data_IF_710750759666
#
_entry.id   IF_710750759666
#
_cell.length_a   1.000
_cell.length_b   1.000
_cell.length_c   1.000
_cell.angle_alpha   90.00
_cell.angle_beta   90.00
_cell.angle_gamma   90.00
#
_symmetry.space_group_name_H-M   'P 1'
#
loop_
_entity.id
_entity.type
_entity.pdbx_description
1 polymer ?
#
# COMPACT_ATOMS: atom_id res chain seq x y z
N UNK A 1 19.04 -7.08 -22.82
CA UNK A 1 18.69 -6.22 -23.18
C UNK A 1 18.41 -5.29 -22.38
N UNK A 2 19.55 -4.06 -21.94
CA UNK A 2 19.60 -3.07 -21.14
C UNK A 2 18.00 -2.70 -20.76
N UNK A 3 17.38 -2.93 -19.56
CA UNK A 3 16.03 -2.12 -19.62
C UNK A 3 15.86 -1.02 -19.40
N UNK A 4 15.02 -0.31 -20.18
CA UNK A 4 15.26 1.15 -20.35
C UNK A 4 14.83 1.44 -18.44
N UNK A 5 15.81 2.40 -18.75
CA UNK A 5 15.15 3.95 -17.24
C UNK A 5 14.09 4.20 -17.52
N UNK A 6 13.47 4.79 -18.28
CA UNK A 6 11.80 5.32 -18.14
C UNK A 6 10.88 4.22 -18.06
N UNK A 7 11.14 3.03 -17.99
CA UNK A 7 10.03 1.68 -18.02
C UNK A 7 10.00 1.84 -16.35
N UNK A 8 11.16 1.20 -15.95
CA UNK A 8 11.26 1.04 -14.43
C UNK A 8 11.09 2.20 -13.66
N UNK A 9 11.07 3.63 -14.12
CA UNK A 9 11.23 4.61 -13.43
C UNK A 9 9.48 5.25 -13.24
N UNK A 10 8.63 4.87 -14.52
CA UNK A 10 7.57 4.78 -14.61
C UNK A 10 6.64 3.42 -13.64
N UNK A 11 7.05 2.12 -13.64
CA UNK A 11 6.42 1.05 -13.06
C UNK A 11 7.02 1.59 -11.55
N UNK A 12 7.95 1.66 -11.28
CA UNK A 12 8.30 2.35 -9.72
C UNK A 12 7.52 3.29 -9.24
N UNK A 13 6.92 4.41 -9.66
CA UNK A 13 6.02 5.28 -9.40
C UNK A 13 4.72 4.93 -9.59
N UNK A 14 4.42 4.58 -10.39
CA UNK A 14 2.85 3.59 -10.54
C UNK A 14 2.72 3.21 -9.84
N UNK A 15 3.36 2.49 -9.15
CA UNK A 15 3.08 1.18 -7.89
C UNK A 15 2.97 1.85 -6.40
N UNK A 16 3.62 2.83 -6.46
CA UNK A 16 3.44 3.30 -5.72
C UNK A 16 2.20 3.85 -5.41
N UNK A 17 1.90 4.93 -6.05
CA UNK A 17 0.90 5.98 -5.92
C UNK A 17 -0.30 4.77 -5.95
N UNK A 18 -0.15 3.81 -7.31
CA UNK A 18 -1.69 3.09 -7.42
C UNK A 18 -1.64 2.31 -6.13
N UNK A 19 -1.05 2.10 -5.61
CA UNK A 19 -0.98 1.10 -4.22
C UNK A 19 -1.32 2.07 -2.76
N UNK A 20 -0.92 3.62 -3.14
CA UNK A 20 -1.46 4.07 -1.73
C UNK A 20 -3.20 5.00 -2.20
N UNK A 21 -2.92 4.76 -3.62
CA UNK A 21 -5.00 5.28 -4.15
C UNK A 21 -5.11 3.90 -3.75
N UNK A 22 -5.52 2.75 -4.06
CA UNK A 22 -6.10 1.67 -3.67
C UNK A 22 -6.83 1.19 -2.23
N UNK A 23 -5.55 1.67 -1.13
CA UNK A 23 -5.70 1.55 0.43
C UNK A 23 -6.42 2.71 0.63
N UNK A 24 -6.40 3.98 -0.04
CA UNK A 24 -6.83 4.93 -0.01
C UNK A 24 -8.86 4.51 0.10
N UNK A 25 -9.22 3.95 -1.43
CA UNK A 25 -10.16 4.23 -1.77
C UNK A 25 -11.05 2.77 -1.28
N UNK A 26 -9.99 1.80 -0.95
CA UNK A 26 -11.04 0.71 -0.02
C UNK A 26 -10.94 0.85 1.17
N UNK A 27 -9.67 0.97 1.71
CA UNK A 27 -9.86 1.12 3.43
C UNK A 27 -9.94 2.16 4.17
N UNK A 28 -10.18 3.21 3.65
CA UNK A 28 -10.68 4.59 3.87
C UNK A 28 -11.89 4.84 3.72
N UNK A 29 -12.16 4.94 2.23
CA UNK A 29 -13.45 5.44 2.13
C UNK A 29 -14.41 4.05 1.75
N UNK A 30 -14.54 2.62 1.28
CA UNK A 30 -15.30 1.74 1.08
C UNK A 30 -15.87 0.98 2.35
N UNK A 31 -14.88 1.08 3.29
CA UNK A 31 -14.54 -0.25 4.14
C UNK A 31 -15.53 0.63 5.52
N UNK A 32 -15.33 2.16 5.77
CA UNK A 32 -16.67 2.73 6.47
C UNK A 32 -17.68 2.64 6.22
N UNK A 33 -17.60 3.44 4.86
CA UNK A 33 -19.51 3.96 3.55
C UNK A 33 -20.25 2.43 3.75
N UNK A 34 -19.52 1.05 3.09
CA UNK A 34 -20.27 0.53 2.88
C UNK A 34 -21.18 -0.21 4.07
N UNK A 35 -21.24 0.33 5.53
CA UNK A 35 -22.02 0.03 6.49
C UNK A 35 -22.71 1.39 6.60
N UNK A 36 -23.48 2.17 5.45
CA UNK A 36 -24.20 3.19 5.58
C UNK A 36 -24.99 2.83 4.43
N UNK A 37 -24.82 1.76 3.66
CA UNK A 37 -26.03 1.45 2.92
C UNK A 37 -27.26 0.89 3.21
N UNK A 38 -28.37 1.30 2.60
CA UNK A 38 -30.15 0.21 3.28
C UNK A 38 -29.67 -1.02 2.82
N UNK A 39 -30.06 -1.54 3.64
CA UNK A 39 -30.56 -2.82 4.50
C UNK A 39 -29.26 -3.48 4.38
N UNK A 40 -27.90 -3.13 5.01
CA UNK A 40 -26.63 -3.62 5.17
C UNK A 40 -26.90 -4.26 7.08
N UNK A 41 -26.51 -5.18 6.91
CA UNK A 41 -26.29 -5.56 8.16
C UNK A 41 -24.53 -5.91 8.77
N UNK A 42 -24.47 -6.29 9.28
CA UNK A 42 -23.03 -6.10 9.84
C UNK A 42 -22.27 -7.68 9.65
N UNK A 43 -22.73 -8.53 9.45
CA UNK A 43 -22.09 -10.29 9.17
C UNK A 43 -22.09 -10.14 7.56
N UNK A 44 -23.00 -8.92 7.27
CA UNK A 44 -22.87 -8.87 5.41
C UNK A 44 -21.80 -7.96 5.16
N UNK A 45 -21.81 -7.23 5.85
CA UNK A 45 -20.76 -5.51 5.37
C UNK A 45 -19.14 -6.84 5.82
N UNK A 46 -19.32 -7.42 7.21
CA UNK A 46 -17.67 -8.08 7.50
C UNK A 46 -17.63 -9.26 6.49
N UNK A 47 -18.75 -10.20 5.66
CA UNK A 47 -18.29 -10.90 4.72
C UNK A 47 -17.95 -10.01 3.27
N UNK A 48 -18.42 -9.41 3.60
CA UNK A 48 -17.67 -8.30 2.28
C UNK A 48 -15.98 -7.97 2.34
N UNK A 49 -16.43 -7.03 3.22
CA UNK A 49 -14.91 -6.82 4.34
C UNK A 49 -13.40 -7.97 3.52
N UNK A 50 -14.03 -9.50 4.66
CA UNK A 50 -13.17 -10.24 4.18
C UNK A 50 -12.50 -11.14 2.86
N UNK A 51 -13.36 -10.96 2.07
CA UNK A 51 -13.11 -10.95 0.18
C UNK A 51 -12.50 -9.51 -0.74
N UNK A 52 -13.31 -8.23 0.14
CA UNK A 52 -12.40 -6.92 -0.61
C UNK A 52 -10.67 -7.13 0.46
N UNK A 53 -10.62 -7.39 1.23
CA UNK A 53 -9.63 -7.24 2.08
C UNK A 53 -8.57 -8.05 0.85
N UNK A 54 -8.57 -9.43 1.48
CA UNK A 54 -7.78 -10.54 0.66
C UNK A 54 -7.65 -10.02 -0.80
N UNK A 55 -8.29 -9.99 -1.42
CA UNK A 55 -8.08 -8.96 -3.19
C UNK A 55 -7.18 -7.87 -2.77
N UNK A 56 -7.49 -6.74 -2.14
CA UNK A 56 -6.54 -6.07 -1.82
C UNK A 56 -5.36 -6.63 -1.49
N UNK A 57 -4.73 -7.48 -0.34
CA UNK A 57 -3.76 -7.73 -0.09
C UNK A 57 -2.83 -8.14 -1.31
N UNK A 58 -3.34 -8.58 -2.07
CA UNK A 58 -2.71 -9.73 -2.95
C UNK A 58 -2.54 -9.04 -4.22
N UNK A 59 -3.28 -8.04 -4.30
CA UNK A 59 -3.06 -6.78 -5.40
C UNK A 59 -1.58 -5.81 -4.73
N UNK A 60 -1.28 -5.73 -3.03
CA UNK A 60 -0.75 -4.87 -2.66
C UNK A 60 1.11 -5.65 -2.44
N UNK A 61 0.54 -7.06 -2.60
CA UNK A 61 1.77 -7.74 -2.60
C UNK A 61 2.49 -7.72 -4.14
N UNK A 62 1.40 -7.76 -4.71
CA UNK A 62 1.91 -7.56 -6.57
C UNK A 62 2.79 -5.92 -6.41
N UNK A 63 1.82 -5.15 -5.98
CA UNK A 63 2.42 -3.55 -6.42
C UNK A 63 3.81 -3.49 -5.78
N UNK A 64 3.82 -4.02 -4.70
CA UNK A 64 5.38 -3.98 -3.56
C UNK A 64 5.95 -4.68 -4.17
N UNK A 65 6.21 -5.92 -4.86
CA UNK A 65 6.93 -6.98 -5.17
C UNK A 65 7.37 -5.80 -6.45
N UNK A 66 6.53 -4.99 -7.51
CA UNK A 66 6.80 -4.26 -8.79
C UNK A 66 7.71 -2.89 -8.62
N UNK A 67 7.02 -2.08 -6.89
CA UNK A 67 7.92 -1.46 -6.47
C UNK A 67 9.58 -1.92 -6.18
N UNK A 68 9.83 -2.75 -5.23
CA UNK A 68 11.18 -3.51 -4.66
C UNK A 68 11.64 -3.99 -5.60
N UNK A 69 11.41 -4.32 -6.78
CA UNK A 69 12.30 -4.97 -8.09
C UNK A 69 12.70 -3.82 -8.96
N UNK A 70 11.67 -2.57 -9.64
CA UNK A 70 12.13 -1.26 -9.70
C UNK A 70 12.94 -0.66 -8.76
N UNK A 71 13.05 -0.31 -7.80
CA UNK A 71 13.74 0.07 -7.05
C UNK A 71 15.06 -0.23 -6.81
N UNK A 72 14.86 -1.74 -6.72
CA UNK A 72 16.27 -2.06 -7.04
C UNK A 72 16.98 -1.89 -8.20
N UNK A 73 16.67 -2.71 -9.56
CA UNK A 73 17.07 -2.31 -10.90
C UNK A 73 17.47 -0.98 -11.32
N UNK A 74 16.72 -0.09 -10.44
CA UNK A 74 17.11 1.63 -11.05
C UNK A 74 18.70 2.11 -9.98
N UNK A 75 18.94 1.22 -9.00
CA UNK A 75 19.59 1.46 -7.82
C UNK A 75 19.42 3.09 -7.44
N UNK A 76 18.05 3.01 -6.99
CA UNK A 76 17.70 3.98 -6.07
C UNK A 76 18.12 4.78 -4.90
N UNK A 77 18.35 5.91 -4.88
CA UNK A 77 18.82 6.46 -3.42
C UNK A 77 18.54 6.23 -2.07
N UNK A 78 19.35 6.11 -1.17
CA UNK A 78 18.82 5.08 -0.20
C UNK A 78 17.41 5.71 0.85
N UNK A 79 16.95 7.17 0.37
CA UNK A 79 15.88 7.58 1.40
C UNK A 79 14.75 7.39 0.98
N UNK A 80 14.88 6.80 -0.55
CA UNK A 80 13.66 5.47 -1.17
C UNK A 80 13.23 4.92 -0.52
N UNK A 81 14.53 4.23 -0.11
CA UNK A 81 14.45 2.77 0.25
C UNK A 81 13.92 3.56 2.10
N UNK A 82 14.28 4.35 2.32
CA UNK A 82 13.89 4.24 3.70
C UNK A 82 12.58 4.50 3.99
N UNK A 83 11.77 4.85 2.85
CA UNK A 83 10.42 5.35 3.00
C UNK A 83 9.66 3.76 2.55
N UNK A 84 10.00 3.21 1.48
CA UNK A 84 9.56 2.15 0.87
C UNK A 84 9.59 0.83 1.87
N UNK A 85 10.82 0.52 2.26
CA UNK A 85 10.99 -1.07 3.31
C UNK A 85 10.22 -0.93 5.02
N UNK A 86 9.83 0.42 4.87
CA UNK A 86 8.66 0.40 6.50
C UNK A 86 7.43 0.08 5.54
N UNK A 87 6.93 0.69 4.78
CA UNK A 87 5.37 0.25 4.18
C UNK A 87 5.23 -1.26 3.80
N UNK A 88 6.72 -1.93 2.72
CA UNK A 88 6.83 -3.23 2.73
C UNK A 88 6.50 -3.90 3.67
N UNK A 89 7.20 -3.39 5.04
CA UNK A 89 7.63 -4.80 6.49
C UNK A 89 5.89 -4.20 6.52
N UNK A 90 5.17 -3.19 6.76
CA UNK A 90 3.90 -3.07 7.28
C UNK A 90 3.36 -4.30 6.64
N UNK A 91 2.76 -3.98 5.24
CA UNK A 91 2.51 -5.15 4.48
C UNK A 91 2.56 -5.95 4.93
N UNK A 92 3.70 -6.82 5.03
CA UNK A 92 4.19 -8.58 5.10
C UNK A 92 3.60 -8.50 6.61
N UNK A 93 3.88 -7.86 7.73
CA UNK A 93 3.39 -7.85 8.88
C UNK A 93 1.63 -8.09 8.82
N UNK A 94 0.68 -6.90 8.37
CA UNK A 94 -0.36 -7.51 8.31
C UNK A 94 -0.79 -8.40 7.17
N UNK A 95 -0.44 -8.52 6.63
CA UNK A 95 -0.62 -10.40 5.25
C UNK A 95 -0.38 -11.40 6.66
N UNK A 96 0.72 -11.65 6.89
CA UNK A 96 1.01 -12.91 8.07
C UNK A 96 0.21 -12.99 9.53
N UNK A 97 0.03 -11.57 9.92
CA UNK A 97 -0.41 -12.02 11.54
C UNK A 97 -2.02 -10.95 11.46
N UNK A 98 -1.95 -9.78 10.88
CA UNK A 98 -3.07 -8.87 11.23
C UNK A 98 -4.13 -9.11 10.51
N UNK A 99 -4.28 -9.62 9.18
CA UNK A 99 -5.31 -10.05 9.04
C UNK A 99 -5.60 -11.51 8.91
N UNK A 100 -5.18 -12.56 8.83
CA UNK A 100 -5.60 -13.56 9.89
C UNK A 100 -5.97 -13.78 10.88
N UNK A 101 -5.83 -12.40 12.02
CA UNK A 101 -6.14 -12.84 12.53
C UNK A 101 -7.65 -11.88 13.32
N UNK A 102 -7.84 -10.57 12.27
CA UNK A 102 -9.26 -10.06 11.85
C UNK A 102 -10.07 -10.90 11.43
N UNK A 103 -9.38 -12.25 10.53
CA UNK A 103 -10.61 -13.03 9.48
C UNK A 103 -10.86 -14.13 10.46
N UNK A 104 -10.30 -14.79 11.70
CA UNK A 104 -10.81 -15.61 12.79
C UNK A 104 -12.28 -14.52 13.14
N UNK A 105 -11.63 -13.60 13.68
CA UNK A 105 -12.53 -13.04 14.08
C UNK A 105 -13.91 -12.72 13.65
N UNK A 106 -13.79 -12.28 12.33
CA UNK A 106 -14.93 -12.18 11.29
C UNK A 106 -15.54 -13.54 11.14
N UNK A 107 -14.51 -14.62 10.99
CA UNK A 107 -15.59 -15.87 10.80
C UNK A 107 -16.46 -16.22 12.40
N UNK A 108 -15.74 -15.74 13.88
CA UNK A 108 -16.64 -16.15 14.90
C UNK A 108 -17.81 -15.24 14.69
N UNK A 109 -17.81 -14.28 14.17
CA UNK A 109 -19.04 -12.98 13.85
C UNK A 109 -19.98 -13.75 12.85
N UNK A 110 -19.86 -14.21 11.60
CA UNK A 110 -19.92 -14.68 10.51
C UNK A 110 -21.12 -16.15 11.13
N UNK A 111 -20.01 -16.80 11.83
CA UNK A 111 -21.27 -18.24 12.76
C UNK A 111 -21.71 -17.83 14.12
N UNK A 112 -22.52 -16.54 13.89
CA UNK A 112 -23.28 -16.49 15.52
C UNK A 112 -22.05 -16.22 16.53
N UNK A 113 -21.16 -16.04 16.71
CA UNK A 113 -20.18 -16.43 17.86
C UNK A 113 -19.41 -14.94 17.94
N UNK A 114 -20.23 -13.86 18.35
CA UNK A 114 -19.48 -12.26 18.03
C UNK A 114 -18.27 -12.59 19.66
N UNK A 115 -17.36 -12.21 19.12
CA UNK A 115 -15.85 -11.85 20.24
C UNK A 115 -15.80 -10.54 20.55
N UNK A 116 -15.54 -10.43 22.03
CA UNK A 116 -15.55 -9.01 22.78
C UNK A 116 -14.75 -7.93 21.86
N UNK A 117 -14.68 -6.46 21.90
CA UNK A 117 -13.84 -5.84 21.59
C UNK A 117 -12.71 -6.39 21.22
N UNK A 118 -11.50 -5.92 19.95
CA UNK A 118 -10.63 -5.61 20.41
C UNK A 118 -9.44 -4.39 19.67
N UNK A 119 -8.66 -4.38 19.94
CA UNK A 119 -7.35 -3.24 19.74
C UNK A 119 -7.09 -3.51 18.73
N UNK A 120 -7.00 -4.32 18.15
CA UNK A 120 -6.61 -5.44 16.39
C UNK A 120 -7.38 -4.32 15.52
N UNK A 121 -8.18 -3.67 15.37
CA UNK A 121 -9.17 -2.98 14.21
C UNK A 121 -8.31 -1.66 14.45
N UNK A 122 -8.31 -1.08 15.58
CA UNK A 122 -7.09 0.57 15.86
C UNK A 122 -5.97 0.05 15.13
N UNK A 123 -5.34 -0.65 15.54
CA UNK A 123 -3.90 -0.98 15.14
C UNK A 123 -3.59 -1.41 13.35
N UNK A 124 -4.81 -1.91 12.38
CA UNK A 124 -4.97 -1.92 11.37
C UNK A 124 -4.77 -0.85 10.80
N UNK A 125 -5.79 0.27 10.92
CA UNK A 125 -6.15 1.36 10.92
C UNK A 125 -5.07 2.29 10.89
N UNK A 126 -3.96 2.34 12.36
CA UNK A 126 -2.86 3.08 12.15
C UNK A 126 -1.94 2.79 11.68
N UNK A 127 -1.56 1.11 11.50
CA UNK A 127 -0.78 0.55 10.29
C UNK A 127 -0.70 1.27 8.91
N UNK A 128 -2.13 1.19 8.27
CA UNK A 128 -2.63 2.00 7.20
C UNK A 128 -2.13 3.09 6.83
N UNK A 129 -2.79 4.07 7.74
CA UNK A 129 -2.63 5.25 7.68
C UNK A 129 -0.78 5.47 7.87
N UNK A 130 0.23 4.99 8.54
CA UNK A 130 1.49 4.75 8.39
C UNK A 130 2.40 4.62 7.21
N UNK A 131 1.27 3.01 6.42
CA UNK A 131 1.97 2.61 5.59
C UNK A 131 1.67 3.73 4.13
N UNK A 132 0.15 4.50 4.17
CA UNK A 132 -0.09 5.38 3.16
C UNK A 132 0.91 6.58 3.04
N UNK A 133 1.10 6.93 4.53
CA UNK A 133 2.16 7.94 4.32
C UNK A 133 3.22 7.68 3.77
N UNK A 134 3.79 6.51 4.21
CA UNK A 134 4.97 5.90 3.51
C UNK A 134 5.22 5.58 2.08
N UNK A 135 3.82 5.40 1.56
CA UNK A 135 3.55 5.09 -0.16
C UNK A 135 3.84 6.41 -0.31
N UNK A 136 3.09 7.63 -0.41
CA UNK A 136 3.15 8.69 -0.51
C UNK A 136 4.68 9.54 -0.55
N UNK A 137 5.39 9.61 0.46
CA UNK A 137 6.70 9.88 0.53
C UNK A 137 7.65 9.11 -0.37
N UNK A 138 7.50 8.16 -0.04
CA UNK A 138 8.34 6.89 -1.23
C UNK A 138 8.08 8.12 -2.87
N UNK A 139 6.58 7.44 -2.76
CA UNK A 139 6.04 7.92 -4.59
C UNK A 139 7.00 9.29 -4.80
N UNK A 140 7.14 10.37 -4.01
CA UNK A 140 6.98 11.37 -4.22
C UNK A 140 8.55 11.89 -4.55
N UNK A 141 9.80 11.01 -3.78
CA UNK A 141 10.92 10.86 -3.48
C UNK A 141 11.41 10.81 -4.52
N UNK A 142 10.38 9.33 -5.07
CA UNK A 142 10.56 8.50 -6.60
C UNK A 142 10.70 8.92 -8.08
N UNK A 143 10.05 9.80 -8.22
CA UNK A 143 9.27 10.68 -8.88
C UNK A 143 10.27 12.28 -9.33
N UNK A 144 10.28 12.68 -8.10
CA UNK A 144 11.64 13.53 -8.19
C UNK A 144 12.71 13.07 -8.56
N UNK A 145 12.86 12.58 -8.29
CA UNK A 145 14.52 11.28 -8.27
C UNK A 145 14.48 10.87 -9.82
N UNK A 146 13.29 10.11 -10.64
CA UNK A 146 13.35 9.86 -11.90
C UNK A 146 13.32 11.31 -12.98
N UNK A 147 12.63 12.40 -12.31
CA UNK A 147 12.67 13.91 -13.49
C UNK A 147 14.14 14.44 -13.51
N UNK A 148 14.72 14.46 -12.44
CA UNK A 148 16.22 14.77 -12.29
C UNK A 148 17.12 14.15 -12.46
N UNK A 149 16.78 12.83 -12.82
CA UNK A 149 17.38 11.56 -13.42
C UNK A 149 17.71 11.61 -15.40
N UNK A 150 16.03 12.39 -15.26
CA UNK A 150 15.76 12.48 -16.96
C UNK A 150 16.75 14.00 -18.08
N UNK A 151 16.61 14.79 -16.77
CA UNK A 151 17.21 16.07 -17.45
C UNK A 151 18.79 15.58 -17.73
N UNK A 152 19.06 15.86 -18.79
CA UNK A 152 20.71 15.72 -19.34
C UNK A 152 21.87 16.90 -18.72
N UNK A 153 23.02 16.90 -18.49
CA UNK A 153 23.84 17.34 -17.79
C UNK A 153 23.65 18.94 -18.31
N UNK A 154 23.21 19.46 -19.14
CA UNK A 154 23.69 20.72 -19.42
C UNK A 154 23.12 22.07 -18.85
N UNK A 155 22.41 22.14 -17.51
CA UNK A 155 22.00 23.11 -16.87
C UNK A 155 22.87 22.99 -15.91
N UNK A 156 23.76 23.06 -16.00
CA UNK A 156 25.38 23.39 -14.76
C UNK A 156 25.11 24.75 -15.30
N UNK A 157 25.37 25.91 -14.75
CA UNK A 157 25.58 26.89 -16.06
C UNK A 157 27.65 26.71 -14.85
N UNK A 158 28.54 26.76 -15.71
CA UNK A 158 29.84 27.03 -15.91
C UNK A 158 29.97 28.44 -14.82
N UNK A 159 30.58 28.12 -13.76
CA UNK A 159 31.20 28.84 -12.88
C UNK A 159 31.99 29.56 -13.52
N UNK A 160 31.91 30.84 -13.27
CA UNK A 160 33.27 31.82 -14.57
C UNK A 160 34.21 32.17 -12.92
#
# INVERSE_FOLDING_TARGET
>A
MRPSFPTFSLLLVLSLFLWAGLVLGISFLEAPLKFTAPHITTALGVGIGRVVFHALNKVELLLGLVALLAASRLCVPGRIWASLLPAAAVLLAQTVWLLPALDVRAEALLAGRPQPESWLHWAYIGLEAAKVLALLISGSLAFRWALRSAQPAAARPVAA
#
